data_IF_171193216771
#
_entry.id   IF_171193216771
#
_cell.length_a   1.000
_cell.length_b   1.000
_cell.length_c   1.000
_cell.angle_alpha   90.00
_cell.angle_beta   90.00
_cell.angle_gamma   90.00
#
_symmetry.space_group_name_H-M   'P 1'
#
loop_
_entity.id
_entity.type
_entity.pdbx_description
1 polymer ?
#
# COMPACT_ATOMS: atom_id res chain seq x y z
N UNK A 1 -1.52 7.60 16.73
CA UNK A 1 -0.16 6.66 16.58
C UNK A 1 -0.82 5.05 16.15
N UNK A 2 -1.20 4.12 14.89
CA UNK A 2 -1.96 2.84 15.19
C UNK A 2 -1.07 2.04 15.67
N UNK A 3 0.37 2.39 15.99
CA UNK A 3 1.38 1.52 16.56
C UNK A 3 2.30 2.12 17.11
N UNK A 4 3.28 1.32 17.63
CA UNK A 4 4.21 1.96 18.71
C UNK A 4 5.76 1.36 18.51
N UNK A 5 6.80 1.23 19.44
CA UNK A 5 8.20 0.84 19.24
C UNK A 5 8.31 -0.58 19.89
N UNK A 6 7.41 -0.46 21.41
CA UNK A 6 6.91 -1.61 21.76
C UNK A 6 6.54 -2.54 21.13
N UNK A 7 5.49 -2.23 20.14
CA UNK A 7 4.76 -3.01 19.37
C UNK A 7 5.69 -3.64 18.16
N UNK A 8 6.50 -2.99 17.92
CA UNK A 8 7.12 -3.39 17.06
C UNK A 8 8.30 -4.15 17.45
N UNK A 9 9.01 -4.31 18.71
CA UNK A 9 9.84 -4.92 19.27
C UNK A 9 8.98 -6.38 19.33
N UNK A 10 7.77 -6.10 19.88
CA UNK A 10 7.07 -7.42 19.92
C UNK A 10 7.13 -8.57 18.93
N UNK A 11 6.78 -7.84 17.85
CA UNK A 11 6.37 -8.42 16.40
C UNK A 11 7.49 -9.14 15.55
N UNK A 12 8.72 -8.13 16.07
CA UNK A 12 10.16 -8.88 15.36
C UNK A 12 10.39 -9.91 16.09
N UNK A 13 10.01 -10.02 17.63
CA UNK A 13 10.49 -11.16 18.37
C UNK A 13 9.66 -12.44 18.19
N UNK A 14 8.30 -11.78 18.02
CA UNK A 14 7.25 -13.61 17.97
C UNK A 14 7.71 -13.85 16.27
N UNK A 15 7.97 -13.70 15.19
CA UNK A 15 8.45 -13.75 13.98
C UNK A 15 10.10 -14.23 13.70
N UNK A 16 10.56 -13.90 14.95
CA UNK A 16 11.84 -14.37 14.69
C UNK A 16 12.96 -14.34 13.69
N UNK A 17 14.10 -14.89 13.13
CA UNK A 17 14.68 -14.99 12.15
C UNK A 17 14.48 -14.97 10.76
N UNK A 18 13.62 -16.08 10.50
CA UNK A 18 12.47 -16.15 9.32
C UNK A 18 12.27 -14.53 8.35
N UNK A 19 11.91 -13.77 9.43
CA UNK A 19 11.87 -12.19 8.80
C UNK A 19 12.44 -10.98 9.13
N UNK A 20 12.94 -10.32 8.75
CA UNK A 20 13.49 -9.15 8.98
C UNK A 20 12.40 -7.73 9.16
N UNK A 21 12.15 -7.52 10.05
CA UNK A 21 11.18 -6.49 10.58
C UNK A 21 11.67 -5.20 10.84
N UNK A 22 11.37 -4.67 9.92
CA UNK A 22 11.91 -2.61 9.70
C UNK A 22 10.50 -1.50 10.10
N UNK A 23 10.62 -0.92 11.08
CA UNK A 23 10.50 0.26 11.52
C UNK A 23 10.00 1.43 10.37
N UNK A 24 8.77 2.01 10.15
CA UNK A 24 8.40 2.75 9.16
C UNK A 24 7.88 3.91 10.29
N UNK A 25 8.57 4.78 10.13
CA UNK A 25 7.48 6.20 11.14
C UNK A 25 7.31 7.50 10.46
N UNK A 26 5.68 7.50 10.14
CA UNK A 26 5.00 8.06 9.36
C UNK A 26 4.76 9.88 10.10
N UNK A 27 4.41 10.83 9.47
CA UNK A 27 3.82 12.10 9.69
C UNK A 27 2.17 11.83 10.66
N UNK A 28 1.95 12.76 11.28
CA UNK A 28 1.43 12.60 12.25
C UNK A 28 -0.15 12.04 11.75
N UNK A 29 -0.16 13.22 10.64
CA UNK A 29 -1.42 12.87 9.70
C UNK A 29 -1.82 11.53 9.44
N UNK A 30 -0.98 10.76 9.46
CA UNK A 30 -1.53 9.12 8.76
C UNK A 30 -0.76 8.02 9.93
N UNK A 31 -2.18 7.40 9.82
CA UNK A 31 -2.22 6.34 10.91
C UNK A 31 -2.03 4.82 11.00
N UNK A 32 -1.96 4.47 8.97
CA UNK A 32 -1.67 3.25 8.70
C UNK A 32 -0.49 3.39 7.93
N UNK A 33 0.14 2.08 7.27
CA UNK A 33 1.10 1.97 6.23
C UNK A 33 0.55 2.01 5.13
N UNK A 34 -0.21 1.46 5.31
CA UNK A 34 -1.78 0.62 4.52
C UNK A 34 -2.28 2.10 3.28
N UNK A 35 -1.95 2.87 4.31
CA UNK A 35 -2.25 4.59 3.33
C UNK A 35 -1.78 4.99 1.70
N UNK A 36 -0.39 4.89 2.42
CA UNK A 36 0.73 5.36 2.11
C UNK A 36 1.46 4.97 1.64
N UNK A 37 1.42 3.31 1.20
CA UNK A 37 1.83 2.34 0.42
C UNK A 37 1.08 1.23 0.47
N UNK A 38 1.35 1.11 -0.96
CA UNK A 38 0.64 -0.37 -2.49
C UNK A 38 1.97 -0.73 -2.40
N UNK A 39 2.01 -2.27 -2.86
CA UNK A 39 3.00 -2.90 -3.51
C UNK A 39 2.25 -3.80 -4.54
N UNK A 40 2.45 -3.21 -5.96
CA UNK A 40 1.09 -4.18 -7.02
C UNK A 40 2.22 -5.41 -7.08
N UNK A 41 3.52 -5.25 -7.12
CA UNK A 41 4.55 -6.26 -7.06
C UNK A 41 5.82 -6.20 -7.15
N UNK A 42 6.82 -6.93 -7.16
CA UNK A 42 8.29 -7.12 -6.91
C UNK A 42 8.56 -5.80 -7.59
N UNK A 43 9.25 -4.87 -7.28
CA UNK A 43 10.00 -4.28 -8.38
C UNK A 43 8.95 -2.74 -8.46
N UNK A 44 8.23 -2.42 -7.83
CA UNK A 44 7.21 -1.56 -7.98
C UNK A 44 6.03 -1.19 -6.94
N UNK A 45 6.29 0.34 -6.55
CA UNK A 45 5.48 0.82 -5.41
C UNK A 45 4.30 1.82 -5.90
N UNK A 46 3.15 2.16 -5.35
CA UNK A 46 2.76 3.17 -5.09
C UNK A 46 2.59 3.77 -3.85
N UNK A 47 3.23 5.09 -3.94
CA UNK A 47 3.77 5.60 -2.63
C UNK A 47 3.33 7.10 -2.20
N UNK A 48 3.31 7.42 -1.54
CA UNK A 48 3.48 8.88 -0.78
C UNK A 48 4.85 9.47 -0.11
N UNK A 49 5.77 9.67 -0.71
CA UNK A 49 7.39 9.71 0.34
C UNK A 49 7.25 11.09 1.59
N UNK A 50 6.38 11.69 1.34
CA UNK A 50 6.16 13.04 2.05
C UNK A 50 5.83 12.74 3.45
N UNK A 51 4.72 10.85 3.67
CA UNK A 51 4.26 11.25 4.55
C UNK A 51 5.64 10.03 5.54
N UNK A 52 6.93 9.85 4.85
CA UNK A 52 7.59 8.96 5.65
C UNK A 52 8.79 9.92 5.85
N UNK A 53 8.57 10.20 7.37
CA UNK A 53 9.43 11.08 8.24
C UNK A 53 11.23 10.87 8.11
N UNK A 54 11.52 9.35 7.91
CA UNK A 54 13.12 8.76 8.07
C UNK A 54 13.62 8.32 6.48
N UNK A 55 12.56 9.22 5.12
CA UNK A 55 12.58 8.70 4.09
C UNK A 55 12.19 7.15 3.95
N UNK A 56 12.63 6.50 2.58
CA UNK A 56 12.02 5.11 1.94
C UNK A 56 12.88 4.03 2.76
N UNK A 57 12.06 3.23 3.30
CA UNK A 57 12.92 1.60 3.40
C UNK A 57 13.82 1.56 1.74
N UNK A 58 15.02 1.29 2.99
CA UNK A 58 16.23 0.46 1.18
C UNK A 58 15.67 -0.40 0.71
N UNK A 59 14.32 -1.62 0.90
CA UNK A 59 14.29 -2.51 0.53
C UNK A 59 13.14 -1.88 -1.28
N UNK A 60 12.83 -0.67 -0.91
CA UNK A 60 11.61 -0.16 -1.85
C UNK A 60 12.76 1.16 -2.44
N UNK A 61 13.95 1.67 -2.21
CA UNK A 61 13.98 3.08 -2.29
C UNK A 61 14.96 3.08 -3.82
N UNK A 62 15.00 1.54 -4.63
CA UNK A 62 15.26 1.86 -6.04
C UNK A 62 14.55 1.47 -6.54
N UNK A 63 12.54 1.15 -6.29
CA UNK A 63 12.04 0.44 -7.18
C UNK A 63 11.42 1.69 -7.95
N UNK A 64 10.51 1.10 -8.76
CA UNK A 64 9.74 1.81 -9.89
C UNK A 64 8.74 2.86 -9.50
N UNK A 65 8.36 3.86 -8.89
CA UNK A 65 7.59 4.39 -8.25
C UNK A 65 6.37 5.23 -8.52
N UNK A 66 5.08 4.99 -8.51
CA UNK A 66 3.95 5.77 -8.44
C UNK A 66 3.53 6.50 -7.54
N UNK A 67 4.35 7.97 -7.78
CA UNK A 67 4.11 8.63 -6.60
C UNK A 67 3.01 9.96 -6.75
N UNK A 68 2.37 9.59 -4.96
CA UNK A 68 0.97 10.54 -4.76
C UNK A 68 1.21 11.13 -4.22
N UNK A 69 0.25 12.25 -3.52
CA UNK A 69 0.63 13.65 -2.65
C UNK A 69 -0.19 12.92 -1.53
N UNK A 70 -0.29 13.60 -0.64
CA UNK A 70 -0.89 13.72 0.88
C UNK A 70 -2.16 13.80 1.07
N UNK A 71 -2.76 14.90 -0.32
CA UNK A 71 -4.16 14.34 -0.42
C UNK A 71 -5.01 13.61 -1.21
N UNK A 72 -3.81 13.01 -1.95
CA UNK A 72 -4.31 11.81 -2.72
C UNK A 72 -4.52 10.70 -1.71
N UNK A 73 -3.35 10.52 -0.61
CA UNK A 73 -3.47 9.65 0.37
C UNK A 73 -4.92 10.55 1.64
N UNK A 74 -5.05 11.07 1.72
CA UNK A 74 -6.53 11.67 2.54
C UNK A 74 -7.57 11.30 1.91
N UNK A 75 -7.59 10.97 0.63
CA UNK A 75 -8.66 10.29 -0.08
C UNK A 75 -8.32 8.66 -0.55
N UNK A 76 -7.66 8.14 0.55
CA UNK A 76 -7.15 6.85 0.75
C UNK A 76 -6.97 5.83 -0.73
N UNK A 77 -6.45 6.83 -1.69
CA UNK A 77 -6.08 6.42 -2.99
C UNK A 77 -5.25 5.45 -3.32
N UNK A 78 -4.36 5.11 -2.18
CA UNK A 78 -3.07 4.13 -2.33
C UNK A 78 -3.46 2.78 -1.64
N UNK A 79 -4.93 2.57 -1.03
CA UNK A 79 -5.36 1.68 -0.54
C UNK A 79 -6.15 0.85 -1.32
N UNK A 80 -5.42 0.27 -2.41
CA UNK A 80 -6.55 -0.68 -3.29
C UNK A 80 -5.55 -1.72 -3.04
N UNK A 81 -5.89 -3.03 -3.78
CA UNK A 81 -5.58 -4.36 -3.68
C UNK A 81 -5.26 -5.20 -4.68
N UNK A 82 -3.91 -5.22 -4.78
CA UNK A 82 -3.17 -6.28 -5.70
C UNK A 82 -3.36 -7.56 -5.67
N UNK A 83 -4.31 -8.16 -6.44
CA UNK A 83 -4.95 -9.29 -6.80
C UNK A 83 -3.33 -10.59 -6.54
N UNK A 84 -2.68 -10.45 -8.06
CA UNK A 84 -1.43 -10.73 -8.07
C UNK A 84 -0.81 -9.68 -8.72
N UNK A 85 0.50 -10.17 -9.39
CA UNK A 85 1.09 -9.59 -10.42
C UNK A 85 0.58 -8.61 -11.55
N UNK A 86 -0.40 -8.96 -12.19
CA UNK A 86 -0.77 -8.86 -13.66
C UNK A 86 -2.50 -8.06 -12.92
N UNK A 87 -2.67 -8.14 -11.67
CA UNK A 87 -3.91 -7.71 -11.52
C UNK A 87 -4.41 -6.91 -10.04
N UNK A 88 -4.71 -5.99 -10.66
CA UNK A 88 -5.32 -4.65 -9.12
C UNK A 88 -6.50 -4.29 -9.21
N UNK A 89 -7.15 -4.42 -7.95
CA UNK A 89 -8.71 -3.94 -7.71
C UNK A 89 -8.65 -2.07 -7.15
N UNK A 90 -8.96 -1.17 -7.85
CA UNK A 90 -8.77 -0.33 -7.23
C UNK A 90 -10.26 0.76 -7.62
N UNK A 91 -10.40 0.94 -6.26
CA UNK A 91 -11.44 2.00 -5.54
C UNK A 91 -11.61 3.36 -6.45
N UNK A 92 -12.69 3.53 -6.20
CA UNK A 92 -13.28 5.18 -6.47
C UNK A 92 -14.53 5.59 -5.99
N UNK A 93 -14.70 6.45 -6.02
CA UNK A 93 -16.40 7.10 -5.44
C UNK A 93 -16.02 8.96 -6.14
N UNK A 94 -17.36 9.56 -5.77
CA UNK A 94 -17.40 10.81 -6.10
C UNK A 94 -16.95 11.65 -6.28
N UNK A 95 -15.38 11.77 -5.17
CA UNK A 95 -14.64 12.34 -4.52
C UNK A 95 -13.17 12.09 -5.04
N UNK A 96 -12.84 10.76 -5.36
CA UNK A 96 -11.73 10.45 -5.40
C UNK A 96 -11.62 9.46 -6.90
N UNK A 97 -11.61 9.97 -7.90
CA UNK A 97 -11.92 9.01 -9.15
C UNK A 97 -10.30 7.64 -9.42
N UNK A 98 -9.54 8.13 -8.69
CA UNK A 98 -8.32 7.35 -8.87
C UNK A 98 -7.70 7.26 -10.20
N UNK A 99 -8.12 7.76 -11.30
CA UNK A 99 -7.59 7.50 -12.47
C UNK A 99 -6.07 7.32 -13.10
N UNK A 100 -5.89 8.51 -11.88
CA UNK A 100 -4.15 8.86 -12.39
C UNK A 100 -3.16 7.22 -11.97
N UNK A 101 -3.59 6.74 -10.72
CA UNK A 101 -3.10 5.27 -10.85
C UNK A 101 -3.81 4.26 -10.91
N UNK A 102 -4.70 4.54 -11.92
CA UNK A 102 -5.24 3.68 -12.75
C UNK A 102 -4.46 3.49 -14.25
N UNK A 103 -3.62 4.49 -14.59
CA UNK A 103 -3.13 4.95 -15.80
C UNK A 103 -1.74 4.65 -15.58
N UNK A 104 -1.15 4.53 -14.70
CA UNK A 104 0.28 5.00 -14.30
C UNK A 104 0.49 3.05 -14.19
N UNK A 105 -0.57 2.17 -13.70
CA UNK A 105 -0.65 0.18 -13.06
C UNK A 105 -0.71 0.61 -14.65
N UNK A 106 -1.98 0.90 -15.69
CA UNK A 106 -1.87 0.01 -17.04
C UNK A 106 -0.85 0.39 -17.56
N UNK A 107 0.15 1.55 -17.63
CA UNK A 107 1.30 1.97 -18.77
C UNK A 107 2.26 0.59 -18.43
N UNK A 108 2.52 -0.17 -17.19
CA UNK A 108 3.38 -1.28 -16.52
C UNK A 108 3.21 -2.73 -16.77
N UNK A 109 1.71 -2.74 -17.60
CA UNK A 109 0.97 -3.83 -18.03
C UNK A 109 0.48 -4.57 -16.98
N UNK A 110 -0.16 -4.06 -15.60
CA UNK A 110 -1.48 -4.44 -14.80
C UNK A 110 -2.72 -4.05 -14.82
N UNK A 111 -3.43 -4.93 -15.50
CA UNK A 111 -5.19 -4.89 -15.63
C UNK A 111 -5.09 -4.17 -14.34
N UNK A 112 -5.96 -2.83 -14.57
CA UNK A 112 -7.20 -2.63 -13.18
C UNK A 112 -8.57 -2.62 -13.35
N UNK A 113 -9.06 -3.59 -11.95
CA UNK A 113 -10.74 -3.30 -12.30
C UNK A 113 -10.93 -2.42 -10.98
N UNK A 114 -11.87 -1.65 -11.64
CA UNK A 114 -12.69 -0.57 -10.88
C UNK A 114 -13.33 -0.75 -9.81
N UNK A 115 -13.46 -0.46 -9.43
CA UNK A 115 -14.82 -0.52 -7.82
C UNK A 115 -15.31 0.33 -7.19
N UNK A 116 -16.31 0.90 -7.79
CA UNK A 116 -17.09 1.47 -6.69
C UNK A 116 -17.61 1.37 -5.09
N UNK A 117 -16.86 2.53 -4.58
CA UNK A 117 -16.69 2.12 -2.66
C UNK A 117 -17.22 3.52 -2.31
N UNK A 118 -18.47 3.47 -2.37
CA UNK A 118 -19.32 4.67 -1.16
C UNK A 118 -18.90 5.25 -0.01
N UNK A 119 -18.11 4.17 0.71
CA UNK A 119 -17.97 4.05 2.37
C UNK A 119 -16.09 4.87 2.37
N UNK A 120 -15.80 4.96 1.23
CA UNK A 120 -14.29 5.18 1.14
C UNK A 120 -14.02 6.71 1.52
N UNK A 121 -13.59 7.23 2.37
CA UNK A 121 -12.89 8.02 3.06
C UNK A 121 -14.07 8.92 4.06
N UNK A 122 -15.51 8.08 4.08
CA UNK A 122 -16.13 8.36 5.04
C UNK A 122 -16.35 7.97 6.40
N UNK A 123 -15.60 6.85 6.64
CA UNK A 123 -14.95 5.94 7.52
C UNK A 123 -13.83 5.46 7.97
N UNK A 124 -13.07 6.28 7.20
CA UNK A 124 -11.41 5.82 6.85
C UNK A 124 -10.85 4.32 7.12
N UNK A 125 -11.56 4.21 5.63
CA UNK A 125 -10.95 2.56 5.30
C UNK A 125 -11.43 2.86 3.38
N UNK A 126 -10.41 1.83 2.96
CA UNK A 126 -10.73 1.53 1.24
C UNK A 126 -10.46 -0.06 1.61
N UNK A 127 -10.81 -0.41 0.27
CA UNK A 127 -10.61 -2.28 -0.01
C UNK A 127 -9.56 -3.15 0.25
N UNK A 128 -8.65 -2.22 0.55
CA UNK A 128 -7.55 -3.02 1.36
C UNK A 128 -7.91 -3.02 3.22
N UNK A 129 -8.54 -1.90 3.73
CA UNK A 129 -8.44 -2.06 4.94
C UNK A 129 -9.88 -3.09 5.22
N UNK A 130 -10.84 -3.17 4.01
CA UNK A 130 -12.14 -4.06 4.27
C UNK A 130 -11.40 -5.73 4.15
N UNK A 131 -10.10 -5.85 3.25
CA UNK A 131 -9.68 -7.03 3.12
C UNK A 131 -8.92 -8.03 4.21
N UNK A 132 -8.88 -8.89 4.34
CA UNK A 132 -7.49 -9.49 4.70
C UNK A 132 -7.13 -10.93 4.24
N UNK A 133 -6.13 -10.94 3.03
CA UNK A 133 -5.64 -12.17 2.61
C UNK A 133 -4.79 -13.30 3.36
N UNK A 134 -5.88 -14.19 3.70
CA UNK A 134 -4.78 -15.43 4.15
C UNK A 134 -4.48 -15.88 4.01
N UNK A 135 -4.42 -16.46 2.39
CA UNK A 135 -3.69 -17.36 1.63
C UNK A 135 -3.97 -16.66 0.19
N UNK A 136 -2.13 -16.84 0.28
CA UNK A 136 -1.92 -16.87 -1.46
C UNK A 136 -1.05 -17.60 -2.15
N UNK A 137 -1.45 -18.04 -3.67
CA UNK A 137 -0.57 -19.09 -3.72
C UNK A 137 1.03 -18.10 -4.34
N UNK A 138 2.00 -18.81 -4.04
CA UNK A 138 3.41 -18.25 -4.19
C UNK A 138 4.19 -19.17 -5.01
N UNK A 139 3.98 -18.72 -6.35
CA UNK A 139 4.73 -19.64 -7.69
C UNK A 139 6.54 -19.35 -7.22
N UNK A 140 7.40 -20.05 -6.73
CA UNK A 140 8.74 -20.02 -6.77
C UNK A 140 9.24 -19.98 -7.90
N UNK A 141 9.63 -18.53 -8.75
CA UNK A 141 10.78 -18.53 -9.64
C UNK A 141 11.89 -19.45 -8.59
N UNK A 142 12.38 -20.55 -8.79
CA UNK A 142 13.49 -21.30 -9.01
C UNK A 142 13.98 -20.58 -9.73
N UNK A 143 15.33 -20.31 -8.87
CA UNK A 143 16.67 -19.32 -9.49
C UNK A 143 17.04 -20.29 -10.91
#
# INVERSE_FOLDING_TARGET
>A
MGSNEAGYNWLKNILGDDYTVKRVRLVESVLHLDCVLSVPRDGLAIICEEAFLDGLPEEIKDWDLIRVSLDDVKRLAVNGLPVNSQHYVLSYNQHNDNRYIQTELEKRGITVHRVFFGTHNGQGGSLRCATQPLKREVRSTKP
#
